data_IF_400519401784
#
_entry.id   IF_400519401784
#
_cell.length_a   1.000
_cell.length_b   1.000
_cell.length_c   1.000
_cell.angle_alpha   90.00
_cell.angle_beta   90.00
_cell.angle_gamma   90.00
#
_symmetry.space_group_name_H-M   'P 1'
#
loop_
_entity.id
_entity.type
_entity.pdbx_description
1 polymer ?
#
# COMPACT_ATOMS: atom_id res chain seq x y z
N UNK A 1 47.05 29.79 4.02
CA UNK A 1 46.59 29.62 2.61
C UNK A 1 47.07 27.70 3.28
N UNK A 2 45.56 27.02 3.69
CA UNK A 2 44.94 26.60 2.15
C UNK A 2 43.29 26.40 3.18
N UNK A 3 42.52 26.73 2.28
CA UNK A 3 41.47 27.12 1.98
C UNK A 3 40.39 25.76 2.19
N UNK A 4 38.98 25.38 2.55
CA UNK A 4 38.18 24.57 2.00
C UNK A 4 38.12 23.24 2.06
N UNK A 5 36.94 22.11 2.64
CA UNK A 5 35.49 22.08 2.37
C UNK A 5 35.11 22.33 3.49
N UNK A 6 34.15 22.86 4.12
CA UNK A 6 32.76 22.34 4.87
C UNK A 6 31.87 22.02 3.73
N UNK A 7 31.55 20.57 3.54
CA UNK A 7 30.21 20.40 2.50
C UNK A 7 29.02 20.80 3.50
N UNK A 8 28.24 21.71 3.75
CA UNK A 8 27.46 21.69 3.97
C UNK A 8 26.30 21.88 2.80
N UNK A 9 25.70 21.43 2.02
CA UNK A 9 24.50 21.82 1.90
C UNK A 9 23.96 20.76 0.77
N UNK A 10 22.67 20.25 0.79
CA UNK A 10 21.40 19.50 0.01
C UNK A 10 21.57 18.58 -0.72
N UNK A 11 20.91 17.90 0.19
CA UNK A 11 19.71 16.85 -0.64
C UNK A 11 18.50 16.58 0.32
N UNK A 12 17.58 18.21 0.57
CA UNK A 12 16.34 18.09 0.45
C UNK A 12 15.71 16.80 -0.14
N UNK A 13 14.72 16.07 0.28
CA UNK A 13 13.51 15.89 -0.26
C UNK A 13 13.43 14.29 -1.01
N UNK A 14 14.97 13.69 -1.27
CA UNK A 14 14.61 12.42 -1.80
C UNK A 14 14.31 11.29 -0.38
N UNK A 15 13.02 11.26 -0.57
CA UNK A 15 13.09 10.11 0.41
C UNK A 15 12.71 9.08 -0.53
N UNK A 16 14.23 8.27 -0.35
CA UNK A 16 14.45 7.53 -1.06
C UNK A 16 13.61 5.90 -1.55
N UNK A 17 13.20 5.58 -2.45
CA UNK A 17 12.13 4.99 -3.00
C UNK A 17 11.85 3.65 -2.13
N UNK A 18 11.06 3.71 -0.60
CA UNK A 18 11.69 2.60 -0.22
C UNK A 18 10.00 1.94 0.39
N UNK A 19 10.19 0.47 -0.21
CA UNK A 19 8.82 -0.30 0.66
C UNK A 19 8.70 -0.33 -0.88
N UNK A 20 6.87 -0.45 -0.93
CA UNK A 20 6.20 -0.76 -2.32
C UNK A 20 6.32 0.20 -3.07
N UNK A 21 6.54 1.26 -2.92
CA UNK A 21 6.83 2.46 -3.64
C UNK A 21 8.18 2.16 -5.19
N UNK A 22 9.28 1.68 -4.84
CA UNK A 22 10.20 1.75 -5.09
C UNK A 22 10.23 -0.17 -6.26
N UNK A 23 9.29 -0.97 -5.56
CA UNK A 23 9.07 -2.20 -6.83
C UNK A 23 8.49 -1.72 -7.79
N UNK A 24 8.99 -2.82 -8.81
CA UNK A 24 8.44 -2.70 -9.91
C UNK A 24 6.45 -2.94 -9.98
N UNK A 25 6.02 -2.74 -11.23
CA UNK A 25 4.46 -2.87 -11.00
C UNK A 25 3.74 -3.94 -11.49
N UNK A 26 4.68 -4.98 -11.58
CA UNK A 26 4.37 -6.54 -12.01
C UNK A 26 4.53 -6.71 -10.41
N UNK A 27 5.16 -6.89 -10.09
CA UNK A 27 5.81 -7.17 -8.38
C UNK A 27 5.16 -7.33 -7.54
N UNK A 28 4.43 -5.87 -7.39
CA UNK A 28 3.56 -4.91 -6.56
C UNK A 28 2.21 -5.55 -7.16
N UNK A 29 1.81 -5.74 -7.61
CA UNK A 29 0.51 -6.34 -8.55
C UNK A 29 0.28 -7.83 -7.56
N UNK A 30 1.13 -8.34 -7.92
CA UNK A 30 1.85 -9.90 -7.76
C UNK A 30 1.41 -10.33 -5.82
N UNK A 31 2.35 -9.17 -5.46
CA UNK A 31 2.11 -9.08 -3.58
C UNK A 31 0.99 -8.79 -3.14
N UNK A 32 0.25 -7.82 -4.19
CA UNK A 32 -1.11 -7.33 -3.10
C UNK A 32 -2.36 -8.33 -3.76
N UNK A 33 -2.14 -8.81 -4.88
CA UNK A 33 -3.02 -10.43 -5.26
C UNK A 33 -2.87 -11.44 -4.24
N UNK A 34 -1.73 -11.87 -3.99
CA UNK A 34 -1.28 -13.29 -3.09
C UNK A 34 -2.11 -12.45 -1.32
N UNK A 35 -1.28 -11.00 -1.43
CA UNK A 35 -2.33 -10.63 0.52
C UNK A 35 -3.48 -10.41 0.22
N UNK A 36 -4.00 -10.15 -0.92
CA UNK A 36 -5.90 -10.56 -0.56
C UNK A 36 -6.32 -11.93 -0.70
N UNK A 37 -5.96 -13.16 -1.19
CA UNK A 37 -6.29 -14.28 -1.48
C UNK A 37 -5.23 -15.23 0.55
N UNK A 38 -4.36 -14.32 0.48
CA UNK A 38 -3.94 -15.45 2.05
C UNK A 38 -4.75 -14.84 3.18
N UNK A 39 -5.30 -13.20 3.04
CA UNK A 39 -6.08 -12.57 3.97
C UNK A 39 -7.66 -13.53 4.15
N UNK A 40 -8.00 -14.11 2.88
CA UNK A 40 -9.54 -14.96 2.91
C UNK A 40 -8.73 -16.28 3.43
N UNK A 41 -7.60 -16.77 3.25
CA UNK A 41 -7.08 -18.03 3.21
C UNK A 41 -6.60 -18.44 4.73
N UNK A 42 -6.16 -17.36 5.51
CA UNK A 42 -5.78 -17.51 6.84
C UNK A 42 -7.41 -17.05 7.90
N UNK A 43 -8.68 -16.88 7.24
CA UNK A 43 -9.65 -16.69 7.92
C UNK A 43 -9.24 -15.25 8.52
N UNK A 44 -8.61 -14.29 8.27
CA UNK A 44 -8.82 -12.93 8.98
C UNK A 44 -9.64 -12.18 7.84
N UNK A 45 -9.92 -12.64 6.73
CA UNK A 45 -11.10 -11.86 5.69
C UNK A 45 -12.30 -12.09 7.12
N UNK A 46 -13.26 -10.91 6.70
CA UNK A 46 -14.55 -11.14 6.74
C UNK A 46 -15.15 -11.82 5.75
N UNK A 47 -16.00 -13.29 6.48
CA UNK A 47 -16.56 -13.72 4.95
C UNK A 47 -18.13 -12.99 4.73
N UNK A 48 -17.56 -12.13 3.71
CA UNK A 48 -19.36 -11.30 3.11
C UNK A 48 -20.00 -12.51 2.48
N UNK A 49 -21.33 -12.76 3.36
CA UNK A 49 -22.23 -13.34 2.89
C UNK A 49 -23.36 -12.74 2.43
N UNK A 50 -24.31 -13.37 1.51
CA UNK A 50 -24.46 -12.46 0.61
C UNK A 50 -25.89 -11.69 1.11
N UNK A 51 -26.07 -11.82 2.38
CA UNK A 51 -27.09 -11.23 3.26
C UNK A 51 -26.67 -9.77 3.82
N UNK A 52 -25.65 -9.88 4.30
CA UNK A 52 -24.36 -8.35 4.43
C UNK A 52 -23.90 -7.84 2.86
N UNK A 53 -23.67 -8.42 1.86
CA UNK A 53 -23.63 -7.56 0.49
C UNK A 53 -24.94 -6.66 0.11
N UNK A 54 -26.24 -7.61 0.75
CA UNK A 54 -27.34 -7.17 0.10
C UNK A 54 -27.65 -5.95 1.67
N UNK A 55 -27.48 -6.39 2.63
CA UNK A 55 -27.50 -4.77 3.74
C UNK A 55 -26.43 -3.79 3.53
N UNK A 56 -25.79 -4.07 3.26
CA UNK A 56 -24.39 -2.97 2.60
C UNK A 56 -24.77 -1.94 1.48
N UNK A 57 -25.54 -2.83 0.44
CA UNK A 57 -26.00 -1.77 -0.89
C UNK A 57 -27.07 -1.64 -0.53
N UNK A 58 -27.76 -1.82 0.16
CA UNK A 58 -28.97 -1.22 0.51
C UNK A 58 -28.88 -0.16 1.49
N UNK A 59 -27.93 0.12 2.28
CA UNK A 59 -27.84 1.19 3.18
C UNK A 59 -27.16 1.69 2.27
N UNK A 60 -26.32 1.57 1.90
CA UNK A 60 -25.18 2.44 0.55
C UNK A 60 -25.62 3.24 -0.70
N UNK A 61 -27.39 2.59 -1.24
CA UNK A 61 -28.16 3.11 -2.11
C UNK A 61 -29.64 3.73 -1.59
N UNK A 62 -29.78 3.61 0.13
CA UNK A 62 -30.37 4.79 0.69
C UNK A 62 -29.86 6.02 0.83
N UNK A 63 -30.02 7.06 -0.32
CA UNK A 63 -29.79 8.32 0.10
C UNK A 63 -31.56 9.10 0.29
#
# INVERSE_FOLDING_TARGET
MAQQKQSATDKKGATAKRGFASMDEEKQREIASKGGHAAHEKGSAHEFTQEEAKKAGQKGGKK
#
